data_IF_367681092877
#
_entry.id   IF_367681092877
#
_cell.length_a   1.000
_cell.length_b   1.000
_cell.length_c   1.000
_cell.angle_alpha   90.00
_cell.angle_beta   90.00
_cell.angle_gamma   90.00
#
_symmetry.space_group_name_H-M   'P 1'
#
loop_
_entity.id
_entity.type
_entity.pdbx_description
1 polymer ?
#
# COMPACT_ATOMS: atom_id res chain seq x y z
N UNK A 1 -21.81 2.74 13.20
CA UNK A 1 -20.61 3.22 12.14
C UNK A 1 -19.20 4.27 12.07
N UNK A 2 -19.01 5.04 13.10
CA UNK A 2 -17.47 5.70 13.13
C UNK A 2 -16.63 4.50 13.48
N UNK A 3 -16.96 3.90 14.84
CA UNK A 3 -16.39 2.76 14.86
C UNK A 3 -15.58 1.84 13.53
N UNK A 4 -16.33 1.54 12.85
CA UNK A 4 -15.51 1.01 11.68
C UNK A 4 -14.05 1.53 11.07
N UNK A 5 -15.12 2.63 10.66
CA UNK A 5 -13.72 3.74 9.99
C UNK A 5 -12.93 3.72 10.67
N UNK A 6 -12.56 4.15 12.27
CA UNK A 6 -11.61 4.26 12.80
C UNK A 6 -10.52 2.75 12.55
N UNK A 7 -11.38 1.76 13.10
CA UNK A 7 -10.57 0.51 13.35
C UNK A 7 -9.74 0.06 11.79
N UNK A 8 -10.56 0.23 10.36
CA UNK A 8 -9.66 0.17 9.10
C UNK A 8 -8.92 1.17 8.79
N UNK A 9 -8.85 2.44 9.14
CA UNK A 9 -8.11 3.68 9.46
C UNK A 9 -6.66 3.14 10.19
N UNK A 10 -6.78 2.73 11.19
CA UNK A 10 -5.63 2.18 11.40
C UNK A 10 -4.41 0.64 11.16
N UNK A 11 -5.87 0.18 9.82
CA UNK A 11 -5.07 -1.09 9.19
C UNK A 11 -4.83 -0.21 7.85
N UNK A 12 -4.95 0.43 6.99
CA UNK A 12 -4.59 0.94 5.80
C UNK A 12 -5.32 2.30 5.90
N UNK A 13 -4.37 3.21 6.52
CA UNK A 13 -4.86 4.71 6.25
C UNK A 13 -5.15 5.26 5.04
N UNK A 14 -4.76 4.85 4.03
CA UNK A 14 -5.03 5.52 2.38
C UNK A 14 -5.87 4.83 1.69
N UNK A 15 -6.41 3.36 1.96
CA UNK A 15 -7.21 3.06 1.53
C UNK A 15 -8.82 3.73 1.85
N UNK A 16 -8.54 3.86 3.48
CA UNK A 16 -9.64 5.05 4.17
C UNK A 16 -10.04 6.64 3.79
N UNK A 17 -8.67 6.77 3.84
CA UNK A 17 -8.88 8.54 3.72
C UNK A 17 -9.05 9.04 2.52
N UNK A 18 -8.50 8.91 1.40
CA UNK A 18 -9.22 8.27 0.02
C UNK A 18 -11.08 8.29 -0.06
N UNK A 19 -11.23 7.78 0.63
CA UNK A 19 -12.61 7.39 0.93
C UNK A 19 -13.62 8.92 1.75
N UNK A 20 -12.81 10.14 2.03
CA UNK A 20 -13.07 10.86 2.83
C UNK A 20 -13.33 12.17 1.42
N UNK A 21 -14.04 12.91 1.47
CA UNK A 21 -13.96 14.61 0.93
C UNK A 21 -13.10 15.38 1.49
N UNK A 22 -12.03 15.67 0.73
CA UNK A 22 -11.21 17.22 1.14
C UNK A 22 -11.19 17.91 2.14
N UNK A 23 -12.66 18.23 1.97
CA UNK A 23 -12.96 19.51 2.75
C UNK A 23 -13.56 18.97 5.04
N UNK A 24 -13.47 17.42 5.06
CA UNK A 24 -13.88 16.77 5.70
C UNK A 24 -12.53 16.07 6.71
N UNK A 25 -11.38 16.01 5.79
CA UNK A 25 -10.07 15.46 6.42
C UNK A 25 -9.71 16.22 7.79
N UNK A 26 -9.59 17.38 7.56
CA UNK A 26 -9.49 18.43 9.02
C UNK A 26 -7.82 18.17 9.07
N UNK A 27 -7.55 18.64 7.96
CA UNK A 27 -5.92 19.05 8.11
C UNK A 27 -5.46 20.53 8.65
N UNK A 28 -5.78 21.19 8.73
CA UNK A 28 -5.58 22.42 9.88
C UNK A 28 -6.44 23.57 10.11
N UNK A 29 -6.81 24.41 10.82
CA UNK A 29 -7.25 25.24 11.56
C UNK A 29 -8.41 26.67 10.40
N UNK A 30 -7.55 26.47 9.83
CA UNK A 30 -7.95 27.56 8.48
C UNK A 30 -8.16 26.88 7.22
N UNK A 31 -8.89 25.26 6.94
CA UNK A 31 -9.01 24.66 5.64
C UNK A 31 -10.30 25.35 5.36
N UNK A 32 -11.30 26.07 5.87
CA UNK A 32 -12.66 26.25 5.65
C UNK A 32 -12.41 27.94 4.88
N UNK A 33 -10.96 28.72 5.02
CA UNK A 33 -10.78 30.01 4.58
C UNK A 33 -10.32 29.86 3.35
N UNK A 34 -9.64 28.24 2.70
CA UNK A 34 -9.43 28.11 1.40
C UNK A 34 -10.15 27.76 0.35
N UNK A 35 -10.10 27.92 -0.90
CA UNK A 35 -11.05 27.46 -1.93
C UNK A 35 -10.78 26.24 -1.63
N UNK A 36 -12.58 25.45 -1.93
CA UNK A 36 -12.76 24.14 -1.88
C UNK A 36 -11.73 23.48 -3.13
N UNK A 37 -11.93 24.44 -4.51
CA UNK A 37 -11.56 24.06 -5.52
C UNK A 37 -9.42 23.54 -5.55
N UNK A 38 -9.22 24.33 -4.91
CA UNK A 38 -7.53 24.46 -4.86
C UNK A 38 -7.34 23.34 -3.90
N UNK A 39 -8.23 23.38 -2.56
CA UNK A 39 -7.56 22.19 -1.40
C UNK A 39 -7.80 21.01 -1.79
N UNK A 40 -9.21 20.71 -3.14
CA UNK A 40 -9.29 19.62 -3.47
C UNK A 40 -8.13 19.13 -4.20
N UNK A 41 -7.47 20.19 -5.40
CA UNK A 41 -6.52 19.57 -6.50
C UNK A 41 -5.33 19.88 -5.62
N UNK A 42 -4.73 19.84 -4.51
CA UNK A 42 -3.56 20.32 -4.08
C UNK A 42 -3.55 18.62 -3.08
N UNK A 43 -4.89 18.28 -2.72
CA UNK A 43 -5.07 17.36 -2.35
C UNK A 43 -4.99 15.67 -2.83
N UNK A 44 -5.76 15.65 -4.06
CA UNK A 44 -5.63 15.10 -5.36
C UNK A 44 -4.29 14.56 -5.50
N UNK A 45 -3.53 15.65 -5.95
CA UNK A 45 -1.94 15.48 -6.12
C UNK A 45 -1.24 14.90 -5.16
N UNK A 46 -1.50 15.12 -3.49
CA UNK A 46 -0.72 14.53 -2.29
C UNK A 46 -0.98 12.82 -2.63
N UNK A 47 -2.42 12.79 -2.76
CA UNK A 47 -2.86 11.50 -2.82
C UNK A 47 -2.47 10.25 -4.06
N UNK A 48 -2.14 11.04 -5.20
CA UNK A 48 -1.93 10.68 -6.58
C UNK A 48 -0.10 10.44 -6.21
N UNK A 49 0.59 11.16 -5.54
CA UNK A 49 1.94 10.72 -5.35
C UNK A 49 1.98 9.83 -4.62
N UNK A 50 1.39 9.37 -2.95
CA UNK A 50 1.20 9.02 -2.55
C UNK A 50 0.86 7.15 -3.01
N UNK A 51 0.17 7.07 -4.08
CA UNK A 51 -0.33 6.04 -4.49
C UNK A 51 -0.13 5.63 -5.24
N UNK A 52 1.03 6.12 -6.03
CA UNK A 52 2.27 6.12 -7.25
C UNK A 52 3.13 5.50 -6.54
N UNK A 53 3.88 6.51 -5.39
CA UNK A 53 4.80 5.87 -4.27
C UNK A 53 4.51 4.00 -4.04
N UNK A 54 3.31 3.98 -3.21
CA UNK A 54 2.50 2.66 -2.64
C UNK A 54 2.99 1.90 -3.58
N UNK A 55 1.70 1.96 -4.60
CA UNK A 55 1.31 1.08 -5.50
C UNK A 55 0.08 0.56 -4.91
N UNK A 56 -1.06 -0.22 -5.75
CA UNK A 56 -2.07 -0.93 -5.49
C UNK A 56 -2.26 -2.01 -5.63
N UNK A 57 -2.72 -3.54 -5.22
CA UNK A 57 -3.10 -4.23 -5.92
C UNK A 57 -4.40 -4.76 -6.18
N UNK A 58 -4.82 -4.48 -7.46
CA UNK A 58 -5.52 -4.47 -8.16
C UNK A 58 -6.92 -5.13 -7.99
N UNK A 59 -6.30 -6.79 -7.31
CA UNK A 59 -7.53 -7.51 -7.02
C UNK A 59 -8.29 -7.40 -5.51
N UNK A 60 -7.78 -6.46 -4.64
CA UNK A 60 -8.20 -5.82 -3.63
C UNK A 60 -8.55 -4.51 -3.83
N UNK A 61 -7.80 -3.44 -4.13
CA UNK A 61 -8.18 -2.18 -4.31
C UNK A 61 -9.22 -1.68 -4.59
N UNK A 62 -9.72 -0.91 -3.91
CA UNK A 62 -11.55 -0.15 -4.14
C UNK A 62 -11.35 1.18 -5.33
N UNK A 63 -11.95 1.11 -5.60
CA UNK A 63 -12.82 1.95 -6.90
C UNK A 63 -12.04 3.16 -6.92
N UNK A 64 -12.52 3.97 -5.31
CA UNK A 64 -12.09 5.07 -4.93
C UNK A 64 -10.48 5.89 -5.50
N UNK A 65 -9.63 4.25 -4.37
CA UNK A 65 -8.08 4.22 -4.36
C UNK A 65 -7.57 4.12 -5.96
N UNK A 66 -8.29 3.42 -6.68
CA UNK A 66 -7.66 3.04 -8.27
C UNK A 66 -8.09 4.56 -9.07
N UNK A 67 -8.69 5.22 -8.71
CA UNK A 67 -8.60 6.64 -9.05
C UNK A 67 -7.70 7.52 -9.47
N UNK A 68 -6.89 7.84 -8.31
CA UNK A 68 -5.57 7.78 -8.25
C UNK A 68 -4.63 7.59 -8.29
N UNK A 69 -4.42 6.01 -9.46
CA UNK A 69 -3.37 5.89 -10.29
C UNK A 69 -3.15 6.25 -11.18
N UNK A 70 -1.82 6.88 -11.46
CA UNK A 70 -1.37 7.63 -12.85
C UNK A 70 -2.02 6.98 -14.15
N UNK A 71 -2.31 7.99 -14.91
CA UNK A 71 -3.75 6.97 -15.99
C UNK A 71 -4.49 6.56 -16.23
N UNK A 72 -5.25 6.44 -15.02
CA UNK A 72 -6.12 5.95 -14.66
C UNK A 72 -7.58 7.22 -14.34
N UNK A 73 -8.34 7.01 -14.27
CA UNK A 73 -9.93 8.13 -14.12
C UNK A 73 -10.60 7.28 -13.54
N UNK A 74 -12.26 7.91 -13.02
CA UNK A 74 -13.16 7.41 -12.67
C UNK A 74 -13.84 6.37 -13.55
N UNK A 75 -13.58 6.60 -14.49
CA UNK A 75 -14.36 5.33 -15.64
C UNK A 75 -13.39 4.20 -16.16
N UNK A 76 -12.30 4.37 -16.27
CA UNK A 76 -11.39 3.32 -15.99
C UNK A 76 -11.50 2.85 -15.05
N UNK A 77 -11.04 3.30 -13.54
CA UNK A 77 -11.59 2.33 -12.23
C UNK A 77 -13.03 1.71 -12.18
N UNK A 78 -13.75 1.87 -12.88
CA UNK A 78 -15.33 1.46 -12.51
C UNK A 78 -14.65 0.65 -13.64
N UNK A 79 -14.33 0.55 -14.74
CA UNK A 79 -14.30 -0.78 -15.75
C UNK A 79 -13.17 -1.70 -15.26
N UNK A 80 -12.59 -1.48 -14.64
CA UNK A 80 -11.60 -2.91 -14.27
C UNK A 80 -12.35 -3.25 -12.93
N UNK A 81 -13.26 -2.58 -12.03
CA UNK A 81 -14.12 -3.71 -11.06
C UNK A 81 -14.91 -4.30 -11.93
N UNK A 82 -15.32 -3.53 -12.81
CA UNK A 82 -16.40 -4.54 -13.77
C UNK A 82 -15.91 -5.75 -14.20
N UNK A 83 -14.78 -5.32 -14.72
CA UNK A 83 -13.78 -6.74 -15.82
C UNK A 83 -13.80 -7.88 -14.38
N UNK A 84 -13.01 -7.16 -13.41
CA UNK A 84 -13.05 -8.11 -12.12
C UNK A 84 -14.43 -9.43 -11.78
N UNK A 85 -15.27 -8.96 -12.12
CA UNK A 85 -16.29 -9.25 -11.37
C UNK A 85 -16.90 -10.09 -12.18
N UNK A 86 -16.81 -9.83 -13.70
CA UNK A 86 -17.05 -11.21 -14.86
C UNK A 86 -16.00 -11.85 -15.05
N UNK A 87 -14.81 -11.28 -15.07
CA UNK A 87 -13.89 -12.26 -15.33
C UNK A 87 -13.24 -13.27 -14.05
N UNK A 88 -13.50 -12.67 -13.14
CA UNK A 88 -12.66 -12.96 -11.75
C UNK A 88 -11.52 -12.09 -11.52
N UNK A 89 -10.48 -12.82 -10.43
CA UNK A 89 -9.20 -12.05 -10.33
C UNK A 89 -8.16 -11.85 -11.15
N UNK A 90 -7.46 -11.35 -11.14
CA UNK A 90 -6.12 -10.68 -12.56
C UNK A 90 -5.12 -11.58 -11.86
N UNK A 91 -4.32 -12.49 -12.72
CA UNK A 91 -3.76 -12.95 -12.86
C UNK A 91 -2.13 -12.44 -13.03
N UNK A 92 -2.61 -11.70 -14.34
CA UNK A 92 -1.04 -11.11 -14.90
C UNK A 92 -1.72 -9.32 -14.68
N UNK A 93 -0.67 -8.66 -15.30
CA UNK A 93 -1.10 -7.31 -15.54
C UNK A 93 -1.30 -7.21 -17.25
N UNK A 94 -0.87 -8.00 -17.90
CA UNK A 94 -1.09 -7.79 -19.25
C UNK A 94 -2.50 -7.81 -19.76
N UNK A 95 -3.46 -8.58 -18.64
CA UNK A 95 -5.17 -8.80 -18.90
C UNK A 95 -5.86 -7.82 -18.52
N UNK A 96 -5.20 -6.38 -17.63
CA UNK A 96 -5.90 -4.92 -17.56
C UNK A 96 -5.79 -4.40 -19.48
N UNK A 97 -5.12 -5.14 -20.46
CA UNK A 97 -5.24 -4.73 -21.79
C UNK A 97 -6.28 -5.44 -22.33
N UNK A 98 -7.02 -6.08 -21.56
CA UNK A 98 -8.52 -6.31 -22.23
C UNK A 98 -9.73 -5.75 -21.62
N UNK A 99 -9.13 -4.90 -20.37
CA UNK A 99 -10.27 -4.04 -19.53
C UNK A 99 -10.42 -2.91 -21.14
N UNK A 100 -12.40 -2.69 -20.72
CA UNK A 100 -12.56 -1.60 -21.93
C UNK A 100 -11.48 -0.20 -21.67
N UNK A 101 -11.16 0.71 -22.36
CA UNK A 101 -10.80 1.76 -22.01
C UNK A 101 -9.29 2.30 -21.62
N UNK A 102 -8.94 0.57 -21.39
CA UNK A 102 -7.46 -0.11 -21.06
C UNK A 102 -6.50 0.50 -22.95
N UNK A 103 -6.34 1.65 -23.27
CA UNK A 103 -5.21 1.69 -24.52
C UNK A 103 -3.80 1.57 -24.15
N UNK A 104 -3.28 1.38 -25.01
CA UNK A 104 -1.06 1.14 -24.97
C UNK A 104 -0.78 2.39 -24.11
N UNK A 105 -1.19 3.50 -24.15
CA UNK A 105 -0.55 4.36 -23.45
C UNK A 105 -0.86 4.22 -22.10
N UNK A 106 -2.41 4.48 -21.86
CA UNK A 106 -3.03 4.04 -20.39
C UNK A 106 -2.68 2.57 -19.71
N UNK A 107 -2.17 1.66 -20.53
CA UNK A 107 -1.39 0.62 -19.88
C UNK A 107 0.16 0.92 -19.22
N UNK A 108 0.65 1.71 -20.43
CA UNK A 108 2.05 1.79 -19.77
C UNK A 108 2.15 3.11 -19.09
N UNK A 109 0.81 3.64 -18.65
CA UNK A 109 1.68 4.96 -17.77
C UNK A 109 0.92 4.12 -16.38
N UNK A 110 -0.14 2.91 -16.04
CA UNK A 110 -0.56 2.51 -14.63
C UNK A 110 0.01 1.10 -14.31
N UNK A 111 1.01 0.47 -15.56
CA UNK A 111 0.94 -0.79 -14.84
C UNK A 111 2.32 -0.81 -13.89
N UNK A 112 3.15 0.00 -13.99
CA UNK A 112 4.23 0.21 -12.64
C UNK A 112 3.73 0.34 -11.43
N UNK A 113 2.48 0.49 -11.34
CA UNK A 113 2.09 1.25 -9.75
C UNK A 113 0.69 0.29 -9.24
N UNK A 114 0.84 -1.08 -10.67
CA UNK A 114 -0.32 -1.93 -10.43
C UNK A 114 0.36 -3.25 -9.59
N UNK A 115 0.18 -3.88 -9.00
CA UNK A 115 1.02 -5.43 -7.96
C UNK A 115 -0.60 -6.41 -8.17
N UNK A 116 0.23 -7.60 -8.14
CA UNK A 116 -0.72 -8.64 -8.51
C UNK A 116 -0.46 -9.79 -7.34
N UNK A 117 -0.92 -9.74 -6.04
CA UNK A 117 -0.14 -10.67 -4.97
C UNK A 117 -0.70 -12.31 -5.42
N UNK A 118 0.49 -12.95 -5.44
CA UNK A 118 -0.34 -14.47 -4.89
C UNK A 118 -1.38 -14.92 -4.11
N UNK A 119 -0.82 -14.22 -3.28
CA UNK A 119 -1.74 -14.36 -1.84
C UNK A 119 -3.41 -14.21 -1.85
N UNK A 120 -3.30 -13.12 -2.86
CA UNK A 120 -5.03 -12.41 -2.60
C UNK A 120 -5.83 -13.54 -3.86
N UNK A 121 -4.81 -13.62 -4.72
CA UNK A 121 -5.37 -14.67 -5.89
C UNK A 121 -6.06 -16.10 -4.99
N UNK A 122 -5.22 -16.86 -3.88
CA UNK A 122 -5.29 -17.67 -3.27
C UNK A 122 -6.80 -17.85 -2.60
N UNK A 123 -6.60 -16.16 -1.77
CA UNK A 123 -7.85 -15.79 -0.97
C UNK A 123 -9.46 -15.75 -1.75
N UNK A 124 -9.19 -15.62 -2.56
CA UNK A 124 -10.25 -15.69 -3.84
C UNK A 124 -11.19 -16.98 -4.64
N UNK A 125 -10.37 -17.63 -4.73
CA UNK A 125 -10.34 -19.28 -5.37
C UNK A 125 -11.22 -19.56 -3.49
N UNK A 126 -10.52 -19.73 -2.73
CA UNK A 126 -11.08 -19.97 -1.38
C UNK A 126 -12.92 -19.92 -1.37
N UNK A 127 -12.80 -18.09 -1.26
CA UNK A 127 -13.83 -17.76 -1.23
C UNK A 127 -14.81 -18.33 -1.96
N UNK A 128 -15.12 -18.60 -3.48
CA UNK A 128 -15.57 -18.92 -4.81
C UNK A 128 -16.02 -20.58 -4.02
N UNK A 129 -15.00 -21.28 -3.63
CA UNK A 129 -15.25 -22.36 -3.34
C UNK A 129 -16.28 -22.72 -1.57
N UNK A 130 -15.88 -21.47 -0.93
CA UNK A 130 -17.20 -21.40 -0.01
C UNK A 130 -18.46 -20.77 -0.20
N UNK A 131 -18.55 -19.75 -1.53
CA UNK A 131 -19.61 -19.35 -1.71
C UNK A 131 -20.51 -20.43 -2.55
N UNK A 132 -19.90 -21.51 -3.42
CA UNK A 132 -20.63 -22.66 -4.04
C UNK A 132 -20.96 -23.85 -2.86
N UNK A 133 -19.98 -24.18 -1.69
CA UNK A 133 -20.75 -24.87 -0.44
C UNK A 133 -21.49 -24.20 -0.03
N UNK A 134 -21.81 -23.22 0.16
CA UNK A 134 -22.94 -22.41 0.87
C UNK A 134 -24.74 -22.30 0.34
N UNK A 135 -24.08 -22.23 -1.37
CA UNK A 135 -25.19 -22.46 -2.28
C UNK A 135 -25.79 -23.66 -2.42
N UNK A 136 -24.87 -24.66 -2.19
CA UNK A 136 -25.12 -25.98 -1.74
C UNK A 136 -25.72 -26.53 -0.41
N UNK A 137 -25.58 -25.81 0.37
CA UNK A 137 -26.35 -26.10 1.93
C UNK A 137 -27.33 -25.75 1.95
N UNK A 138 -28.15 -24.64 1.31
CA UNK A 138 -29.16 -23.52 1.98
C UNK A 138 -30.15 -23.98 1.17
N UNK A 139 -30.71 -25.05 0.57
CA UNK A 139 -31.78 -25.68 -0.07
C UNK A 139 -32.35 -26.59 0.48
N UNK A 140 -32.11 -27.22 1.81
CA UNK A 140 -33.24 -27.71 2.65
C UNK A 140 -33.99 -26.96 4.05
N UNK A 141 -35.09 -27.17 3.86
CA UNK A 141 -35.99 -26.57 5.19
C UNK A 141 -36.91 -25.33 4.95
N UNK A 142 -37.92 -25.46 4.62
CA UNK A 142 -38.92 -25.10 4.62
C UNK A 142 -40.33 -24.22 4.46
N UNK A 143 -41.16 -24.18 3.77
CA UNK A 143 -42.16 -23.66 3.71
C UNK A 143 -42.53 -21.96 3.81
N UNK A 144 -43.41 -21.41 2.92
CA UNK A 144 -44.99 -21.77 2.14
C UNK A 144 -44.65 -20.40 1.36
N UNK A 145 -45.55 -20.44 0.10
CA UNK A 145 -46.98 -20.46 -0.71
C UNK A 145 -46.43 -19.81 -2.09
N UNK A 146 -47.61 -21.17 -2.74
CA UNK A 146 -47.92 -21.24 -4.47
C UNK A 146 -47.83 -19.56 -5.19
N UNK A 147 -48.20 -19.43 -6.31
CA UNK A 147 -49.11 -20.49 -7.45
C UNK A 147 -47.99 -19.95 -8.97
N UNK A 148 -47.42 -20.80 -9.17
CA UNK A 148 -48.16 -22.49 -10.28
C UNK A 148 -48.84 -21.93 -11.50
N UNK A 149 -47.91 -22.87 -12.90
CA UNK A 149 -48.44 -22.90 -13.91
C UNK A 149 -47.53 -23.71 -14.09
N UNK A 150 -47.88 -25.18 -14.51
CA UNK A 150 -47.39 -26.37 -14.67
C UNK A 150 -47.50 -27.05 -16.36
N UNK A 151 -46.34 -27.36 -16.87
CA UNK A 151 -46.91 -28.27 -17.87
C UNK A 151 -45.58 -28.61 -18.27
N UNK A 152 -45.41 -30.05 -18.55
CA UNK A 152 -45.11 -30.95 -19.57
C UNK A 152 -43.32 -31.07 -20.12
N UNK A 153 -42.85 -31.72 -19.83
CA UNK A 153 -41.70 -33.03 -20.42
C UNK A 153 -41.87 -33.22 -21.43
N UNK A 154 -40.63 -33.30 -22.83
CA UNK A 154 -40.67 -34.16 -23.93
C UNK A 154 -39.54 -34.26 -24.63
N UNK A 155 -38.77 -34.82 -24.36
CA UNK A 155 -37.94 -35.24 -24.95
C UNK A 155 -38.02 -35.39 -26.94
N UNK A 156 -37.35 -34.31 -27.38
CA UNK A 156 -37.17 -34.89 -28.76
C UNK A 156 -36.63 -34.27 -29.96
N UNK A 157 -35.21 -35.53 -31.00
CA UNK A 157 -34.48 -35.28 -31.60
C UNK A 157 -34.50 -34.04 -32.68
N UNK A 158 -33.34 -33.68 -33.44
CA UNK A 158 -33.54 -32.67 -34.19
C UNK A 158 -34.18 -32.06 -35.83
N UNK A 159 -34.09 -31.23 -36.33
CA UNK A 159 -32.93 -31.40 -37.10
C UNK A 159 -32.68 -29.34 -37.69
N UNK A 160 -32.04 -29.56 -38.61
CA UNK A 160 -31.07 -28.42 -38.26
C UNK A 160 -31.52 -27.24 -39.93
N UNK A 161 -31.39 -25.96 -39.88
CA UNK A 161 -30.75 -24.69 -41.04
C UNK A 161 -32.35 -24.08 -41.24
N UNK A 162 -32.62 -22.77 -41.77
CA UNK A 162 -30.96 -22.12 -42.48
C UNK A 162 -31.22 -20.55 -41.53
N UNK A 163 -29.86 -19.65 -41.87
CA UNK A 163 -29.33 -18.52 -42.00
C UNK A 163 -30.38 -17.48 -42.66
N UNK A 164 -30.09 -15.84 -41.89
CA UNK A 164 -30.20 -15.13 -42.86
C UNK A 164 -30.62 -13.72 -41.94
N UNK A 165 -29.64 -12.48 -42.07
CA UNK A 165 -28.67 -11.68 -40.90
C UNK A 165 -29.09 -10.28 -41.10
N UNK A 166 -28.52 -9.75 -39.68
CA UNK A 166 -28.57 -8.49 -39.14
C UNK A 166 -26.75 -8.05 -39.35
N UNK A 167 -25.99 -7.63 -40.33
CA UNK A 167 -25.40 -7.15 -40.09
C UNK A 167 -24.61 -5.40 -40.09
N UNK A 168 -24.06 -4.98 -38.34
CA UNK A 168 -23.31 -3.31 -38.48
C UNK A 168 -22.58 -3.39 -37.62
N UNK A 169 -20.98 -3.49 -38.77
CA UNK A 169 -19.76 -3.89 -38.32
C UNK A 169 -19.34 -2.93 -37.15
N UNK A 170 -18.63 -3.62 -35.66
CA UNK A 170 -17.98 -2.64 -35.30
C UNK A 170 -16.78 -3.09 -35.69
N UNK A 171 -15.60 -2.80 -35.93
CA UNK A 171 -14.32 -2.21 -35.95
C UNK A 171 -13.46 -3.38 -34.88
N UNK A 172 -13.00 -4.47 -35.37
CA UNK A 172 -12.23 -5.57 -34.83
C UNK A 172 -11.23 -5.18 -34.10
N UNK A 173 -10.37 -5.27 -32.78
CA UNK A 173 -10.04 -5.20 -32.44
C UNK A 173 -9.00 -6.55 -32.60
N UNK A 174 -7.54 -6.51 -33.31
CA UNK A 174 -6.64 -7.13 -33.44
C UNK A 174 -6.77 -8.57 -32.05
N UNK A 175 -6.91 -9.54 -31.64
CA UNK A 175 -6.83 -10.13 -31.09
C UNK A 175 -5.33 -10.00 -29.98
N UNK A 176 -5.79 -9.51 -29.00
CA UNK A 176 -5.01 -9.58 -27.90
C UNK A 176 -4.21 -11.07 -27.68
N UNK A 177 -3.83 -11.76 -27.81
CA UNK A 177 -2.85 -12.75 -26.82
C UNK A 177 -2.46 -12.73 -25.82
N UNK A 178 -3.49 -12.86 -24.62
CA UNK A 178 -2.80 -12.48 -23.03
C UNK A 178 -2.60 -13.56 -22.28
N UNK A 179 -1.34 -13.78 -22.05
CA UNK A 179 -1.02 -14.94 -20.89
C UNK A 179 -1.87 -15.66 -20.24
N UNK A 180 -2.25 -16.58 -19.55
CA UNK A 180 -3.06 -17.03 -18.39
C UNK A 180 -3.25 -17.16 -16.99
N UNK A 181 -0.90 -17.49 -17.40
CA UNK A 181 -0.33 -17.81 -16.49
C UNK A 181 -0.12 -16.38 -15.28
N UNK A 182 0.62 -16.93 -14.12
CA UNK A 182 0.80 -15.65 -13.11
C UNK A 182 2.65 -15.50 -13.37
N UNK A 183 2.42 -14.47 -13.43
CA UNK A 183 3.94 -13.72 -13.65
C UNK A 183 4.54 -13.11 -12.44
N UNK A 184 5.70 -13.48 -11.35
CA UNK A 184 6.08 -13.48 -10.51
C UNK A 184 7.01 -11.50 -10.34
N UNK A 185 7.06 -11.39 -11.69
CA UNK A 185 7.65 -9.70 -11.43
C UNK A 185 6.60 -9.11 -11.49
N UNK A 186 4.91 -9.63 -11.66
CA UNK A 186 3.86 -8.20 -11.49
C UNK A 186 3.66 -8.08 -9.97
N UNK A 187 4.70 -8.98 -9.40
CA UNK A 187 4.45 -8.47 -7.79
C UNK A 187 5.31 -7.09 -7.22
N UNK A 188 6.17 -7.16 -8.14
CA UNK A 188 7.05 -5.64 -7.91
C UNK A 188 6.94 -4.58 -8.29
N UNK A 189 7.48 -3.65 -8.08
CA UNK A 189 7.96 -1.93 -8.70
C UNK A 189 7.92 -2.12 -9.97
N UNK A 190 8.66 -2.94 -10.47
CA UNK A 190 9.36 -3.25 -12.16
C UNK A 190 8.14 -2.82 -13.24
N UNK A 191 8.04 -1.97 -14.04
CA UNK A 191 7.30 -2.07 -15.18
C UNK A 191 7.62 -3.08 -16.28
N UNK A 192 6.44 -3.33 -16.84
CA UNK A 192 6.30 -4.50 -18.35
C UNK A 192 7.86 -4.17 -18.89
N UNK A 193 7.98 -3.21 -19.56
CA UNK A 193 8.61 -2.80 -20.25
C UNK A 193 9.84 -3.29 -20.05
N UNK A 194 10.39 -2.96 -18.88
CA UNK A 194 11.57 -3.60 -17.97
C UNK A 194 11.87 -5.08 -18.07
N UNK A 195 10.95 -6.37 -17.93
CA UNK A 195 11.04 -7.13 -17.48
C UNK A 195 12.27 -7.91 -18.41
N UNK A 196 12.52 -7.67 -19.36
CA UNK A 196 13.53 -7.93 -20.26
C UNK A 196 14.97 -7.94 -19.32
N UNK A 197 15.23 -6.99 -19.08
CA UNK A 197 15.98 -6.12 -18.38
C UNK A 197 16.17 -6.78 -17.28
N UNK A 198 15.27 -7.03 -15.72
CA UNK A 198 15.22 -8.10 -14.76
C UNK A 198 15.52 -9.48 -15.02
N UNK A 199 15.30 -10.30 -16.33
CA UNK A 199 15.44 -11.41 -16.29
C UNK A 199 16.72 -11.48 -17.21
N UNK A 200 17.30 -10.48 -17.88
CA UNK A 200 18.94 -10.53 -17.62
C UNK A 200 19.83 -10.72 -16.67
N UNK A 201 19.61 -9.23 -15.74
CA UNK A 201 20.01 -9.32 -14.52
C UNK A 201 19.71 -10.49 -13.46
N UNK A 202 18.90 -10.98 -13.29
CA UNK A 202 18.88 -12.67 -12.75
C UNK A 202 19.55 -13.21 -12.98
N UNK A 203 19.78 -13.51 -14.51
CA UNK A 203 20.79 -14.37 -15.12
C UNK A 203 22.16 -14.57 -14.78
N UNK A 204 22.73 -13.29 -14.57
CA UNK A 204 23.94 -12.46 -14.21
C UNK A 204 24.37 -13.07 -12.48
N UNK A 205 23.34 -12.48 -11.75
CA UNK A 205 23.49 -13.02 -10.67
C UNK A 205 23.13 -13.91 -10.28
N UNK A 206 22.97 -15.17 -10.91
CA UNK A 206 22.43 -16.58 -11.00
C UNK A 206 21.37 -16.78 -9.75
N UNK A 207 20.33 -15.93 -10.45
CA UNK A 207 19.01 -15.74 -9.51
C UNK A 207 17.65 -16.36 -10.50
N UNK A 208 16.51 -16.90 -9.79
CA UNK A 208 15.35 -17.43 -10.40
C UNK A 208 14.11 -16.21 -10.18
N UNK A 209 13.07 -16.27 -10.77
CA UNK A 209 12.32 -15.22 -10.60
C UNK A 209 11.34 -15.97 -9.60
N UNK A 210 11.24 -16.80 -9.19
CA UNK A 210 10.38 -17.91 -8.04
C UNK A 210 11.22 -17.28 -6.55
N UNK A 211 12.82 -16.53 -6.77
CA UNK A 211 13.18 -16.62 -5.86
C UNK A 211 13.32 -14.98 -5.04
N UNK A 212 12.12 -14.21 -5.96
CA UNK A 212 11.94 -12.96 -5.80
C UNK A 212 12.09 -12.45 -4.25
N UNK A 213 12.29 -11.78 -3.48
CA UNK A 213 12.67 -11.43 -2.06
C UNK A 213 12.83 -12.16 -0.92
N UNK A 214 13.52 -13.53 -1.63
CA UNK A 214 14.53 -14.26 -0.74
C UNK A 214 15.66 -13.95 0.05
N UNK A 215 16.23 -14.02 0.48
CA UNK A 215 17.30 -13.76 1.72
C UNK A 215 18.44 -14.19 0.77
N UNK A 216 18.49 -15.18 -0.07
CA UNK A 216 19.11 -15.98 -0.64
C UNK A 216 19.58 -15.21 -2.14
N UNK A 217 18.76 -14.76 -2.82
CA UNK A 217 18.42 -13.67 -3.65
C UNK A 217 19.33 -12.22 -3.62
N UNK A 218 19.03 -11.87 -2.26
CA UNK A 218 19.72 -10.57 -1.57
C UNK A 218 20.83 -10.24 -1.66
N UNK A 219 21.42 -11.64 -1.23
CA UNK A 219 22.58 -11.56 -0.81
C UNK A 219 23.08 -11.62 -1.93
N UNK A 220 23.25 -12.82 -3.20
CA UNK A 220 23.58 -12.51 -4.17
C UNK A 220 24.01 -10.89 -5.14
N UNK A 221 22.72 -10.43 -5.02
CA UNK A 221 22.48 -8.75 -5.51
C UNK A 221 23.67 -8.44 -4.44
N UNK A 222 23.98 -8.40 -3.30
CA UNK A 222 24.48 -7.69 -2.85
C UNK A 222 26.24 -8.02 -2.98
N UNK A 223 26.45 -9.58 -2.99
CA UNK A 223 27.79 -9.86 -3.42
C UNK A 223 27.73 -9.20 -4.75
N UNK A 224 27.26 -9.38 -6.17
CA UNK A 224 27.44 -8.86 -7.04
C UNK A 224 27.89 -7.03 -7.38
N UNK A 225 26.89 -6.69 -6.10
CA UNK A 225 27.51 -4.99 -6.16
C UNK A 225 28.18 -4.47 -5.49
N UNK A 226 29.05 -5.63 -4.55
CA UNK A 226 30.70 -5.49 -4.31
C UNK A 226 31.48 -5.43 -5.22
N UNK A 227 31.42 -6.53 -5.95
CA UNK A 227 32.35 -6.95 -6.99
C UNK A 227 32.31 -5.83 -8.51
N UNK A 228 31.33 -5.00 -8.86
CA UNK A 228 31.12 -4.36 -9.92
C UNK A 228 30.32 -3.16 -9.81
N UNK A 229 30.55 -1.76 -10.37
CA UNK A 229 29.98 -0.82 -10.30
C UNK A 229 28.19 -0.66 -10.40
N UNK A 230 27.34 -0.01 -10.25
CA UNK A 230 25.94 -0.25 -10.77
C UNK A 230 26.28 0.46 -11.71
N UNK A 231 27.32 1.29 -12.78
CA UNK A 231 27.21 1.87 -13.69
C UNK A 231 27.63 0.59 -14.58
N UNK A 232 28.62 -0.27 -14.20
CA UNK A 232 29.16 -1.29 -15.03
C UNK A 232 28.30 -2.52 -15.47
N UNK A 233 27.60 -2.61 -14.29
CA UNK A 233 26.50 -3.50 -14.11
C UNK A 233 25.14 -2.88 -15.14
N UNK A 234 24.51 -1.84 -15.15
CA UNK A 234 23.52 -1.23 -15.78
C UNK A 234 23.76 -1.76 -17.42
N UNK A 235 25.47 -1.22 -17.88
CA UNK A 235 26.18 -1.47 -18.80
C UNK A 235 25.66 -2.79 -19.79
N UNK A 236 25.77 -3.77 -18.60
CA UNK A 236 25.55 -5.40 -19.24
C UNK A 236 24.71 -5.46 -19.42
N UNK A 237 23.72 -5.04 -18.97
CA UNK A 237 22.45 -5.30 -19.17
C UNK A 237 21.22 -4.29 -20.09
N UNK A 238 22.13 -3.70 -20.87
CA UNK A 238 21.93 -2.84 -21.57
C UNK A 238 20.35 -1.89 -21.10
N UNK A 239 20.58 -1.00 -19.90
CA UNK A 239 19.83 -0.10 -18.80
C UNK A 239 20.54 1.12 -18.46
N UNK A 240 20.08 2.00 -17.51
CA UNK A 240 20.45 3.14 -16.96
C UNK A 240 20.75 2.84 -15.27
N UNK A 241 21.64 3.63 -14.97
CA UNK A 241 21.51 2.91 -13.16
C UNK A 241 20.46 2.93 -12.26
N UNK A 242 19.84 4.34 -12.41
CA UNK A 242 18.38 4.51 -11.79
C UNK A 242 17.40 3.71 -12.43
N UNK A 243 17.17 3.14 -13.57
CA UNK A 243 16.17 1.49 -13.95
C UNK A 243 17.09 0.53 -13.35
N UNK A 244 18.20 0.27 -13.27
CA UNK A 244 18.61 -0.81 -12.50
C UNK A 244 18.64 -0.81 -11.47
N UNK A 245 18.90 0.36 -10.42
CA UNK A 245 18.41 0.46 -8.96
C UNK A 245 17.15 0.12 -8.76
N UNK A 246 16.05 0.78 -9.34
CA UNK A 246 14.32 0.29 -9.28
C UNK A 246 14.14 -1.83 -9.45
N UNK A 247 15.23 -1.77 -10.40
CA UNK A 247 14.90 -3.46 -11.02
C UNK A 247 15.35 -4.23 -9.33
N UNK A 248 16.48 -3.98 -8.67
CA UNK A 248 16.98 -4.08 -7.73
C UNK A 248 16.42 -4.34 -6.49
N UNK A 249 15.98 -3.29 -6.74
CA UNK A 249 14.93 -2.85 -5.46
C UNK A 249 13.96 -3.50 -5.56
N UNK A 250 13.44 -3.62 -6.31
CA UNK A 250 11.94 -4.96 -7.14
C UNK A 250 12.03 -6.06 -6.49
N UNK A 251 13.48 -6.49 -7.12
CA UNK A 251 13.68 -8.23 -6.97
C UNK A 251 14.06 -8.22 -5.56
N UNK A 252 14.72 -7.53 -4.43
CA UNK A 252 15.10 -7.43 -3.36
C UNK A 252 14.04 -7.65 -2.53
N UNK A 253 12.35 -6.94 -2.58
CA UNK A 253 11.76 -6.73 -1.73
C UNK A 253 11.04 -8.23 -1.47
N UNK A 254 10.42 -8.28 -0.43
CA UNK A 254 10.04 -9.57 -0.10
C UNK A 254 8.78 -9.50 -0.68
N UNK A 255 7.77 -10.74 -0.83
CA UNK A 255 6.33 -10.92 -1.27
C UNK A 255 5.38 -9.67 -0.71
N UNK A 256 4.63 -8.85 -1.57
CA UNK A 256 3.43 -8.35 -0.58
C UNK A 256 4.20 -7.10 0.89
N UNK A 257 5.73 -6.82 -0.01
CA UNK A 257 6.00 -6.06 0.52
C UNK A 257 5.09 -4.44 0.28
N UNK A 258 5.04 -3.67 1.47
CA UNK A 258 4.71 -2.43 1.83
C UNK A 258 5.74 -1.66 2.19
N UNK A 259 6.02 -0.30 1.83
CA UNK A 259 6.92 0.70 2.55
C UNK A 259 6.26 1.68 3.03
N UNK A 260 5.27 1.30 3.69
CA UNK A 260 4.44 1.71 4.76
C UNK A 260 4.68 1.03 6.21
N UNK A 261 4.71 -0.16 5.86
CA UNK A 261 4.65 -1.20 7.17
C UNK A 261 5.57 -0.68 8.46
N UNK A 262 6.99 0.37 7.74
CA UNK A 262 7.62 0.39 8.72
C UNK A 262 7.69 1.91 9.17
N UNK A 263 6.99 2.81 8.35
CA UNK A 263 6.78 3.76 8.52
C UNK A 263 6.18 4.20 10.17
N UNK A 264 6.46 4.24 11.61
CA UNK A 264 5.74 4.57 12.59
C UNK A 264 4.97 3.43 13.19
N UNK A 265 5.94 2.36 13.50
CA UNK A 265 6.17 1.20 14.66
C UNK A 265 5.48 2.59 16.27
N UNK A 266 4.43 2.10 16.39
CA UNK A 266 3.40 2.95 18.21
C UNK A 266 5.01 2.73 18.65
N UNK A 267 5.49 4.24 19.18
CA UNK A 267 6.42 4.71 19.30
C UNK A 267 6.68 3.90 21.08
N UNK A 268 5.33 3.82 21.39
CA UNK A 268 4.49 3.85 22.93
C UNK A 268 4.86 2.40 23.42
N UNK A 269 5.65 1.70 24.38
CA UNK A 269 5.94 0.37 25.09
C UNK A 269 4.03 0.27 25.14
N UNK A 270 3.69 -1.09 24.25
CA UNK A 270 2.65 -1.50 24.77
C UNK A 270 2.26 -2.15 26.29
N UNK A 271 1.04 -0.82 26.72
CA UNK A 271 0.86 -1.20 28.49
C UNK A 271 0.92 -0.10 29.26
N UNK A 272 1.82 1.10 28.83
CA UNK A 272 1.18 2.36 29.50
C UNK A 272 0.74 3.57 28.49
N UNK A 273 -0.86 3.53 29.02
CA UNK A 273 -1.90 4.65 28.50
C UNK A 273 -1.84 5.95 29.38
N UNK A 274 -1.66 5.70 30.85
CA UNK A 274 -1.99 6.71 31.42
C UNK A 274 -0.94 7.24 32.46
N UNK A 275 -1.12 8.37 32.93
CA UNK A 275 0.51 8.80 33.61
C UNK A 275 0.22 7.76 35.04
N UNK A 276 -0.51 7.34 35.37
CA UNK A 276 -0.55 6.47 36.79
C UNK A 276 0.27 5.16 36.46
N UNK A 277 0.40 5.13 34.94
CA UNK A 277 0.84 3.60 34.66
C UNK A 277 2.50 3.48 34.75
N UNK A 278 3.00 5.19 34.61
CA UNK A 278 3.83 5.72 34.48
C UNK A 278 5.03 5.05 36.25
N UNK A 279 6.26 4.73 35.74
CA UNK A 279 7.17 3.96 36.94
C UNK A 279 8.45 5.31 36.40
N UNK A 280 8.65 5.77 37.76
CA UNK A 280 10.41 5.96 37.75
C UNK A 280 10.83 5.56 37.35
N UNK A 281 12.09 5.71 36.71
CA UNK A 281 13.44 4.80 35.86
C UNK A 281 12.70 3.80 34.40
N UNK A 282 11.58 3.98 34.79
CA UNK A 282 11.31 3.68 33.02
C UNK A 282 11.17 4.16 31.76
N UNK A 283 12.02 3.62 30.81
CA UNK A 283 12.52 4.14 29.61
C UNK A 283 11.06 3.55 28.46
N UNK A 284 11.15 4.58 27.92
CA UNK A 284 10.11 4.97 27.12
C UNK A 284 10.60 6.06 25.27
N UNK A 285 9.46 6.14 24.75
CA UNK A 285 9.89 6.50 23.38
C UNK A 285 8.62 7.35 23.20
N UNK A 286 9.13 8.17 22.41
CA UNK A 286 8.23 9.66 22.17
C UNK A 286 8.58 10.29 21.37
N UNK A 287 7.68 11.57 21.21
CA UNK A 287 8.23 12.64 20.17
C UNK A 287 8.25 14.04 20.95
N UNK A 288 8.77 14.87 20.21
CA UNK A 288 9.08 15.89 20.84
C UNK A 288 7.92 16.84 19.64
N UNK A 289 6.78 17.55 21.04
CA UNK A 289 5.69 18.07 20.46
C UNK A 289 6.22 19.81 20.12
N UNK A 290 7.25 20.24 21.13
CA UNK A 290 7.75 21.15 20.90
C UNK A 290 8.98 21.99 22.11
N UNK A 291 9.74 22.17 21.58
CA UNK A 291 11.20 22.69 21.94
C UNK A 291 10.84 24.46 22.60
N UNK A 292 11.62 24.68 23.71
CA UNK A 292 11.56 26.05 24.30
C UNK A 292 13.41 26.18 25.05
N UNK A 293 13.76 27.31 25.02
CA UNK A 293 14.86 27.52 25.77
C UNK A 293 15.92 27.16 26.58
N UNK A 294 14.60 26.45 27.99
CA UNK A 294 14.42 26.07 28.84
C UNK A 294 15.05 23.89 28.78
N UNK A 295 14.41 23.87 27.75
CA UNK A 295 13.94 22.23 27.50
C UNK A 295 13.09 21.80 25.97
N UNK A 296 12.62 20.36 26.36
CA UNK A 296 11.78 20.20 25.00
C UNK A 296 10.56 19.50 25.81
N UNK A 297 9.65 19.65 25.10
CA UNK A 297 8.52 18.63 25.35
C UNK A 297 7.93 17.49 24.24
N UNK A 298 8.35 16.38 25.26
CA UNK A 298 8.01 15.21 24.79
C UNK A 298 6.55 14.29 24.81
N UNK A 299 6.05 14.16 24.32
CA UNK A 299 4.61 12.78 24.03
C UNK A 299 5.32 11.60 24.13
N UNK A 300 4.84 11.36 25.08
CA UNK A 300 5.27 9.81 25.71
C UNK A 300 3.76 8.74 25.50
N UNK A 301 2.71 8.95 25.23
CA UNK A 301 1.63 8.74 24.96
C UNK A 301 0.33 8.50 25.87
N UNK A 302 0.83 9.34 27.06
CA UNK A 302 0.08 9.32 28.46
C UNK A 302 -0.85 10.37 29.09
N UNK A 303 -1.28 10.95 27.62
CA UNK A 303 -1.92 12.14 27.47
C UNK A 303 -1.94 13.31 27.68
N UNK A 304 -0.30 13.73 28.36
CA UNK A 304 0.09 14.36 28.80
C UNK A 304 1.83 15.18 28.20
N UNK A 305 2.38 15.69 27.63
CA UNK A 305 4.06 15.82 27.65
C UNK A 305 4.80 15.68 28.51
N UNK A 306 5.71 15.22 28.77
CA UNK A 306 7.04 15.19 29.61
C UNK A 306 7.81 15.94 29.25
N UNK A 307 8.41 16.95 30.40
CA UNK A 307 9.74 17.83 30.07
C UNK A 307 10.87 17.03 30.02
N UNK A 308 12.31 17.32 28.89
CA UNK A 308 13.33 17.29 28.96
C UNK A 308 13.72 18.60 29.62
N UNK A 309 14.29 18.76 30.58
CA UNK A 309 14.95 20.24 31.06
C UNK A 309 16.66 19.99 30.24
N UNK A 310 16.99 21.22 30.03
CA UNK A 310 18.20 21.41 29.40
C UNK A 310 19.45 20.63 29.68
N UNK A 311 19.75 20.55 31.29
CA UNK A 311 20.72 19.97 31.98
C UNK A 311 20.84 18.48 31.26
N UNK A 312 19.47 17.79 30.87
CA UNK A 312 19.37 16.53 30.61
C UNK A 312 19.34 16.20 29.01
N UNK A 313 19.85 17.32 28.24
CA UNK A 313 20.27 17.21 26.66
C UNK A 313 21.75 17.59 26.46
N UNK A 314 22.85 16.78 27.16
CA UNK A 314 23.70 16.60 26.95
C UNK A 314 24.43 16.09 25.44
N UNK A 315 25.57 16.37 25.11
CA UNK A 315 25.89 16.78 23.70
C UNK A 315 26.17 15.42 23.10
N UNK A 316 26.77 14.52 24.14
CA UNK A 316 27.02 13.00 23.98
C UNK A 316 25.89 11.72 23.94
N UNK A 317 24.49 12.69 24.16
CA UNK A 317 22.92 11.74 23.83
C UNK A 317 22.49 12.06 22.50
N UNK A 318 23.39 13.59 21.55
CA UNK A 318 22.69 13.77 20.30
C UNK A 318 23.87 13.21 19.18
N UNK A 319 22.86 13.11 17.94
CA UNK A 319 23.49 13.18 16.74
C UNK A 319 24.90 14.17 16.75
N UNK A 320 26.33 13.55 15.92
CA UNK A 320 26.58 14.64 15.08
C UNK A 320 26.79 15.78 14.43
N UNK A 321 25.15 15.66 13.83
CA UNK A 321 25.13 17.04 13.16
C UNK A 321 24.13 18.07 14.01
N UNK A 322 23.74 17.29 14.96
CA UNK A 322 22.35 18.18 15.46
C UNK A 322 23.18 18.99 17.15
N UNK A 323 24.45 18.41 17.50
CA UNK A 323 25.41 19.04 18.72
C UNK A 323 26.04 20.38 18.38
N UNK A 324 25.05 21.05 17.10
CA UNK A 324 25.66 22.56 16.93
C UNK A 324 24.44 23.26 16.53
N UNK A 325 23.32 23.08 17.00
CA UNK A 325 22.22 23.42 17.05
C UNK A 325 21.82 24.44 17.93
N UNK A 326 21.46 25.93 17.71
CA UNK A 326 20.79 26.55 18.55
C UNK A 326 19.39 25.87 19.74
N UNK A 327 18.79 24.98 19.16
CA UNK A 327 17.90 24.02 19.75
C UNK A 327 18.46 22.45 19.49
N UNK A 328 18.46 22.08 21.05
CA UNK A 328 18.91 20.58 20.64
C UNK A 328 18.20 19.65 20.03
N UNK A 329 16.75 19.81 20.00
CA UNK A 329 16.02 18.79 19.52
C UNK A 329 14.85 20.00 18.78
N UNK A 330 14.51 19.42 17.75
CA UNK A 330 13.49 20.01 17.45
C UNK A 330 11.88 19.23 17.09
N UNK A 331 11.11 19.96 16.71
CA UNK A 331 9.71 19.20 16.91
C UNK A 331 9.66 18.29 15.94
N UNK A 332 8.93 17.08 16.06
CA UNK A 332 8.81 15.60 15.69
C UNK A 332 9.29 14.77 15.46
N UNK A 333 10.52 15.11 16.37
CA UNK A 333 11.77 14.56 15.91
C UNK A 333 11.56 13.06 17.30
N UNK A 334 11.87 11.80 17.04
CA UNK A 334 11.69 10.69 17.79
C UNK A 334 12.76 10.91 18.69
N UNK A 335 12.32 10.05 20.68
CA UNK A 335 13.25 10.39 21.09
C UNK A 335 12.99 8.95 22.13
N UNK A 336 14.05 8.45 22.34
CA UNK A 336 13.95 7.47 23.71
C UNK A 336 14.26 8.27 24.88
N UNK A 337 13.59 8.49 25.93
CA UNK A 337 13.70 9.17 27.16
C UNK A 337 13.76 7.93 28.80
N UNK A 338 13.95 8.52 29.97
CA UNK A 338 13.63 7.85 30.54
C UNK A 338 12.82 8.89 31.90
N UNK A 339 11.81 8.32 32.34
CA UNK A 339 11.20 9.35 33.14
C UNK A 339 12.08 8.85 34.56
N UNK A 340 12.23 10.68 35.03
CA UNK A 340 13.09 11.12 36.47
C UNK A 340 12.04 10.97 37.69
N UNK A 341 11.05 11.64 37.25
CA UNK A 341 9.80 12.07 38.51
C UNK A 341 8.43 11.95 37.61
N UNK A 342 7.34 11.60 38.38
CA UNK A 342 6.01 11.87 37.70
C UNK A 342 5.62 12.54 39.05
N UNK A 343 4.73 13.60 38.95
CA UNK A 343 3.96 14.06 39.75
C UNK A 343 2.35 14.17 39.18
N UNK A 344 1.18 13.12 39.56
CA UNK A 344 0.31 13.43 38.97
C UNK A 344 -0.63 14.16 39.56
N UNK A 345 -0.57 14.88 41.01
CA UNK A 345 -1.57 15.66 41.36
C UNK A 345 -0.82 17.08 40.38
N UNK A 346 -0.14 17.46 40.05
CA UNK A 346 0.28 18.62 38.84
C UNK A 346 0.45 18.51 37.61
N UNK A 347 0.01 16.89 37.42
CA UNK A 347 0.01 16.28 36.01
C UNK A 347 0.66 16.55 35.39
N UNK A 348 2.44 16.68 35.68
CA UNK A 348 4.15 16.70 35.05
C UNK A 348 4.52 15.54 35.25
N UNK A 349 5.55 15.50 34.11
CA UNK A 349 6.08 14.35 34.05
C UNK A 349 7.49 14.93 33.71
N UNK A 350 8.69 14.59 34.71
CA UNK A 350 10.04 15.16 34.55
C UNK A 350 10.62 14.20 33.49
N UNK A 351 11.27 14.48 32.55
CA UNK A 351 12.38 13.54 31.73
C UNK A 351 13.76 13.67 31.39
N UNK A 352 14.93 12.62 31.08
CA UNK A 352 15.80 12.44 30.83
C UNK A 352 15.82 12.12 29.48
N UNK A 353 16.63 12.43 28.65
CA UNK A 353 16.86 12.22 27.14
C UNK A 353 17.62 10.69 27.28
N UNK A 354 17.89 9.58 26.59
CA UNK A 354 18.57 8.41 26.04
C UNK A 354 19.67 8.63 25.10
N UNK A 355 18.48 8.67 24.29
CA UNK A 355 19.43 9.19 22.72
C UNK A 355 18.06 9.89 21.61
N UNK A 356 18.45 10.55 20.62
CA UNK A 356 17.39 10.72 19.35
C UNK A 356 17.05 9.56 18.77
N UNK A 357 16.22 9.02 18.24
CA UNK A 357 15.99 8.30 17.08
C UNK A 357 16.06 8.52 15.80
N UNK A 358 17.10 7.77 14.88
CA UNK A 358 16.87 7.92 13.67
C UNK A 358 15.55 7.36 12.49
#
# INVERSE_FOLDING_TARGET
MPTVSIGRRVQDPLAELVKIDPKHIGIGTYQHDVSAGALKAALDGVVQECVSFVGVDINICSEMLMRHVAGLNVGRARNIVEWREQNGPFKNREQLKLVKGMGPKTYQQCAGFIRINPQTLNRYTLSCIYRDVNLHRHNCIGQKWFQGAFVRTSTQHAPAVPEKPAAKRGKGKAGITVPTSLNPLDQTCIHPESYHVAQRFLSIVGGTVDHIGSTGLQQRVENRLKMSSMEELAQSVDTIPETLKLIIDGLTQPPGFDIRQNFGQADFKRGVVSMSDLRVGAVLTGRVDNTALFGAFVDIGVGRSGLIHKSNITPDKLPVSQRRRSLALGPGERVEVRVLNVDVQRGRIGLDLIRVLQ
#
